data_IF_905466089925
#
_entry.id   IF_905466089925
#
_cell.length_a   1.000
_cell.length_b   1.000
_cell.length_c   1.000
_cell.angle_alpha   90.00
_cell.angle_beta   90.00
_cell.angle_gamma   90.00
#
_symmetry.space_group_name_H-M   'P 1'
#
loop_
_entity.id
_entity.type
_entity.pdbx_description
1 polymer ?
#
# COMPACT_ATOMS: atom_id res chain seq x y z
N UNK A 1 22.94 -15.82 14.16
CA UNK A 1 23.60 -15.16 12.87
C UNK A 1 22.81 -14.32 11.89
N UNK A 2 21.14 -14.58 11.83
CA UNK A 2 20.16 -14.15 11.18
C UNK A 2 19.74 -12.67 11.27
N UNK A 3 20.28 -11.70 11.87
CA UNK A 3 20.11 -10.25 11.54
C UNK A 3 20.81 -9.44 10.23
N UNK A 4 22.07 -9.89 10.17
CA UNK A 4 23.22 -9.78 9.14
C UNK A 4 22.90 -10.26 8.18
N UNK A 5 22.46 -11.66 7.66
CA UNK A 5 21.87 -12.21 6.67
C UNK A 5 20.69 -11.09 5.94
N UNK A 6 20.07 -11.21 6.98
CA UNK A 6 18.65 -10.56 6.53
C UNK A 6 18.91 -9.40 6.03
N UNK A 7 19.68 -8.46 6.55
CA UNK A 7 20.03 -7.22 6.11
C UNK A 7 21.04 -7.05 4.90
N UNK A 8 22.10 -8.05 4.88
CA UNK A 8 22.52 -8.20 3.49
C UNK A 8 21.53 -8.57 2.31
N UNK A 9 20.50 -9.51 2.42
CA UNK A 9 19.63 -9.77 1.44
C UNK A 9 18.70 -8.57 0.69
N UNK A 10 18.34 -7.86 2.14
CA UNK A 10 17.43 -6.71 1.81
C UNK A 10 18.28 -5.68 0.87
N UNK A 11 19.86 -5.22 1.31
CA UNK A 11 20.60 -4.46 0.67
C UNK A 11 20.85 -5.04 -0.85
N UNK A 12 21.09 -6.65 -0.97
CA UNK A 12 21.16 -6.92 -2.36
C UNK A 12 19.95 -6.70 -3.41
N UNK A 13 18.33 -7.04 -2.68
CA UNK A 13 17.62 -7.11 -3.48
C UNK A 13 17.63 -5.17 -4.01
N UNK A 14 17.43 -4.10 -3.09
CA UNK A 14 17.78 -3.06 -3.37
C UNK A 14 18.42 -2.56 -4.67
N UNK A 15 19.73 -3.04 -4.28
CA UNK A 15 21.03 -2.75 -5.56
C UNK A 15 20.07 -3.29 -6.84
N UNK A 16 20.05 -4.62 -6.81
CA UNK A 16 19.47 -5.90 -7.85
C UNK A 16 18.23 -4.73 -8.62
N UNK A 17 17.06 -4.16 -8.03
CA UNK A 17 16.10 -3.61 -8.44
C UNK A 17 16.89 -2.15 -8.74
N UNK A 18 17.62 -1.24 -8.40
CA UNK A 18 18.39 -0.25 -8.77
C UNK A 18 19.11 -0.68 -10.42
N UNK A 19 19.63 -1.96 -10.15
CA UNK A 19 20.73 -2.90 -11.60
C UNK A 19 19.43 -2.36 -12.31
N UNK A 20 18.58 -2.97 -12.32
CA UNK A 20 17.25 -3.18 -13.30
C UNK A 20 17.01 -1.53 -14.11
N UNK A 21 16.29 -0.63 -12.84
CA UNK A 21 16.59 0.71 -13.48
C UNK A 21 17.35 1.15 -14.31
N UNK A 22 18.67 1.11 -14.50
CA UNK A 22 19.70 1.28 -14.80
C UNK A 22 19.75 0.85 -16.20
N UNK A 23 19.71 -0.73 -16.37
CA UNK A 23 19.88 -1.38 -17.37
C UNK A 23 18.65 -1.09 -18.33
N UNK A 24 17.67 -0.87 -17.97
CA UNK A 24 15.87 -0.30 -18.59
C UNK A 24 16.37 1.49 -18.94
N UNK A 25 17.06 1.86 -18.45
CA UNK A 25 17.36 3.57 -18.59
C UNK A 25 17.86 3.48 -20.38
N UNK A 26 17.23 4.85 -20.83
CA UNK A 26 17.09 4.90 -22.05
C UNK A 26 18.54 6.21 -22.08
N UNK A 27 18.73 6.80 -20.70
CA UNK A 27 19.84 7.41 -21.07
C UNK A 27 20.92 7.51 -19.81
N UNK A 28 21.22 6.17 -19.36
CA UNK A 28 22.00 6.16 -18.21
C UNK A 28 23.10 7.10 -17.53
N UNK A 29 23.60 7.71 -18.75
CA UNK A 29 24.41 9.27 -17.84
C UNK A 29 23.43 10.56 -17.67
N UNK A 30 22.64 10.47 -17.93
CA UNK A 30 21.84 11.43 -17.49
C UNK A 30 20.85 11.22 -16.44
N UNK A 31 20.85 9.86 -15.89
CA UNK A 31 20.52 9.74 -14.27
C UNK A 31 21.32 10.47 -12.95
N UNK A 32 20.56 11.26 -12.50
CA UNK A 32 20.36 11.69 -11.40
C UNK A 32 20.83 11.43 -9.76
N UNK A 33 21.62 10.99 -9.59
CA UNK A 33 22.63 10.15 -8.83
C UNK A 33 21.68 10.90 -7.09
N UNK A 34 21.81 12.23 -7.13
CA UNK A 34 21.00 13.34 -5.63
C UNK A 34 19.82 12.51 -5.74
N UNK A 35 18.76 12.38 -6.54
CA UNK A 35 17.43 12.52 -6.88
C UNK A 35 17.11 11.11 -6.17
N UNK A 36 17.60 9.91 -6.63
CA UNK A 36 17.91 8.92 -6.86
C UNK A 36 18.01 8.48 -5.01
N UNK A 37 19.32 9.15 -4.74
CA UNK A 37 19.73 7.95 -3.07
C UNK A 37 18.86 9.36 -2.25
N UNK A 38 18.71 10.40 -2.13
CA UNK A 38 17.26 11.26 -1.47
C UNK A 38 16.04 10.18 -1.89
N UNK A 39 15.53 9.60 -2.83
CA UNK A 39 14.54 9.43 -2.97
C UNK A 39 14.11 7.91 -2.09
N UNK A 40 15.38 7.02 -2.38
CA UNK A 40 16.17 5.78 -1.30
C UNK A 40 15.93 6.47 -0.08
N UNK A 41 16.54 7.21 0.56
CA UNK A 41 16.64 7.72 1.88
C UNK A 41 15.18 7.99 2.17
N UNK A 42 14.43 8.73 1.90
CA UNK A 42 13.31 9.00 2.19
C UNK A 42 12.38 8.14 1.86
N UNK A 43 13.00 6.86 1.72
CA UNK A 43 11.90 5.73 1.84
C UNK A 43 12.23 4.96 2.86
N UNK A 44 13.11 4.33 2.93
CA UNK A 44 14.23 4.10 4.55
C UNK A 44 13.76 4.95 5.73
N UNK A 45 13.80 6.07 5.54
CA UNK A 45 13.43 6.85 7.07
C UNK A 45 12.13 6.60 7.07
N UNK A 46 10.81 6.51 5.97
CA UNK A 46 9.55 6.57 6.16
C UNK A 46 9.55 5.16 6.61
N UNK A 47 10.38 4.13 6.23
CA UNK A 47 9.94 2.90 6.84
C UNK A 47 10.64 2.45 8.13
N UNK A 48 12.13 3.07 8.70
CA UNK A 48 12.33 3.17 9.85
C UNK A 48 11.07 3.77 10.73
N UNK A 49 10.52 5.09 10.56
CA UNK A 49 9.30 5.96 11.42
C UNK A 49 8.51 5.19 11.43
N UNK A 50 8.20 4.68 10.24
CA UNK A 50 6.51 3.57 10.60
C UNK A 50 6.68 2.17 11.58
N UNK A 51 7.82 1.47 11.10
CA UNK A 51 8.04 -0.13 11.69
C UNK A 51 8.39 0.22 12.74
N UNK A 52 9.41 1.24 13.36
CA UNK A 52 10.25 1.04 14.44
C UNK A 52 10.01 2.04 15.82
N UNK A 53 9.24 3.83 15.41
CA UNK A 53 9.30 4.38 16.27
C UNK A 53 8.28 4.61 16.91
N UNK A 54 8.00 4.28 18.18
CA UNK A 54 6.97 4.02 19.23
C UNK A 54 5.64 5.17 18.90
N UNK A 55 4.49 4.85 18.82
CA UNK A 55 3.68 6.47 18.80
C UNK A 55 3.61 6.77 17.16
N UNK A 56 4.13 6.29 16.08
CA UNK A 56 3.93 6.30 14.44
C UNK A 56 3.23 5.60 14.11
N UNK A 57 3.28 4.15 14.67
CA UNK A 57 3.07 3.19 14.11
C UNK A 57 1.48 3.33 14.57
N UNK A 58 1.25 4.06 15.58
CA UNK A 58 0.01 4.34 16.40
C UNK A 58 -1.26 5.46 15.33
N UNK A 59 -0.29 6.52 15.37
CA UNK A 59 -0.73 7.43 14.55
C UNK A 59 -1.13 6.90 13.10
N UNK A 60 -0.51 6.41 12.48
CA UNK A 60 -0.95 5.48 11.29
C UNK A 60 -2.22 4.56 11.13
N UNK A 61 -2.14 3.99 12.44
CA UNK A 61 -3.24 3.17 12.46
C UNK A 61 -4.46 3.99 12.88
N UNK A 62 -4.64 5.17 13.57
CA UNK A 62 -5.69 5.78 13.46
C UNK A 62 -6.11 6.56 12.19
N UNK A 63 -5.01 7.10 11.13
CA UNK A 63 -5.43 7.62 9.61
C UNK A 63 -5.74 6.36 9.15
N UNK A 64 -5.58 5.02 9.55
CA UNK A 64 -5.78 4.29 8.35
C UNK A 64 -7.28 3.69 9.26
N UNK A 65 -7.75 3.69 10.19
CA UNK A 65 -9.25 3.48 10.67
C UNK A 65 -10.12 4.58 9.87
N UNK A 66 -9.86 5.69 10.01
CA UNK A 66 -10.15 6.70 9.00
C UNK A 66 -10.95 6.60 7.79
N UNK A 67 -10.14 5.55 6.56
CA UNK A 67 -10.69 4.88 5.43
C UNK A 67 -11.07 3.67 5.69
N UNK A 68 -11.21 3.18 7.00
CA UNK A 68 -12.04 2.16 7.41
C UNK A 68 -13.62 2.07 7.29
N UNK A 69 -13.72 3.12 8.15
CA UNK A 69 -15.23 3.80 8.03
C UNK A 69 -15.56 4.56 7.01
N UNK A 70 -14.82 4.81 6.27
CA UNK A 70 -14.93 5.66 4.63
C UNK A 70 -15.49 3.89 3.70
N UNK A 71 -15.16 3.33 4.55
CA UNK A 71 -15.26 1.93 3.42
C UNK A 71 -16.35 1.23 3.80
N UNK A 72 -16.76 1.32 5.48
CA UNK A 72 -18.23 1.14 5.87
C UNK A 72 -19.17 1.67 5.49
N UNK A 73 -19.25 2.87 5.25
CA UNK A 73 -20.10 3.63 4.72
C UNK A 73 -20.57 3.25 3.07
N UNK A 74 -19.18 2.78 2.67
CA UNK A 74 -19.85 2.16 1.46
C UNK A 74 -20.35 0.96 1.27
N UNK A 75 -19.93 0.32 2.01
CA UNK A 75 -20.68 -0.80 2.06
C UNK A 75 -21.67 -0.67 2.75
N UNK A 76 -22.42 0.23 3.53
CA UNK A 76 -23.79 0.43 3.89
C UNK A 76 -24.44 0.97 2.69
N UNK A 77 -24.04 1.44 1.76
CA UNK A 77 -24.71 2.21 0.50
C UNK A 77 -24.59 1.48 -0.37
N UNK A 78 -23.98 0.27 -0.24
CA UNK A 78 -24.34 -0.62 -1.53
C UNK A 78 -25.53 -1.81 -1.24
N UNK A 79 -25.62 -1.95 0.49
CA UNK A 79 -26.29 -2.74 1.13
C UNK A 79 -27.73 -2.20 1.08
N UNK A 80 -27.62 -0.89 0.88
CA UNK A 80 -29.08 -0.14 0.68
C UNK A 80 -29.91 -0.02 -0.41
N UNK A 81 -28.89 -0.33 -1.72
CA UNK A 81 -29.06 -0.52 -3.22
C UNK A 81 -29.52 -1.63 -3.53
N UNK A 82 -28.95 -2.67 -2.87
CA UNK A 82 -28.47 -4.03 -3.29
C UNK A 82 -28.59 -5.13 -2.61
N UNK A 83 -28.98 -4.69 -1.44
CA UNK A 83 -29.58 -5.41 -0.36
C UNK A 83 -28.55 -7.01 -0.05
N UNK A 84 -29.39 -8.36 -0.24
CA UNK A 84 -28.55 -9.50 0.38
C UNK A 84 -27.53 -9.78 -0.68
N UNK A 85 -27.78 -9.35 -1.84
CA UNK A 85 -26.72 -9.50 -3.10
C UNK A 85 -25.26 -8.60 -2.50
N UNK A 86 -25.02 -7.89 -1.81
CA UNK A 86 -24.21 -7.01 -1.26
C UNK A 86 -23.59 -7.63 -0.10
N UNK A 87 -24.41 -8.02 0.92
CA UNK A 87 -23.94 -8.72 2.24
C UNK A 87 -23.39 -10.35 1.63
N UNK A 88 -23.86 -10.99 0.84
CA UNK A 88 -23.86 -12.40 0.78
C UNK A 88 -24.89 -13.24 1.06
N UNK A 89 -25.90 -12.77 1.89
CA UNK A 89 -26.63 -13.82 2.84
C UNK A 89 -27.57 -14.37 1.84
N UNK A 90 -27.71 -15.31 1.76
CA UNK A 90 -28.89 -16.35 1.39
C UNK A 90 -28.05 -17.51 0.21
N UNK A 91 -26.66 -17.72 1.17
CA UNK A 91 -25.83 -18.60 -0.01
C UNK A 91 -25.38 -18.02 -1.04
N UNK A 92 -25.10 -16.80 -1.66
CA UNK A 92 -24.92 -16.32 -2.87
C UNK A 92 -23.19 -16.12 -2.50
N UNK A 93 -23.00 -16.02 -1.33
CA UNK A 93 -20.79 -16.01 -1.37
C UNK A 93 -20.90 -14.29 -1.56
N UNK A 94 -19.28 -14.31 -1.34
CA UNK A 94 -18.56 -12.70 -1.24
C UNK A 94 -19.25 -12.53 -3.04
N UNK A 95 -19.99 -11.84 -3.60
CA UNK A 95 -20.51 -11.47 -4.91
C UNK A 95 -19.67 -10.05 -4.97
N UNK A 96 -18.12 -9.97 -5.74
CA UNK A 96 -17.35 -9.15 -5.88
C UNK A 96 -18.21 -7.41 -6.51
N UNK A 97 -18.96 -7.60 -7.63
CA UNK A 97 -19.17 -6.87 -8.15
C UNK A 97 -20.45 -5.81 -7.49
N UNK A 98 -20.64 -6.44 -6.35
CA UNK A 98 -21.89 -5.69 -5.53
C UNK A 98 -21.02 -4.96 -4.25
N UNK A 99 -20.00 -5.62 -4.12
CA UNK A 99 -19.65 -5.29 -2.24
C UNK A 99 -17.82 -4.05 -3.33
N UNK A 100 -17.48 -4.98 -3.98
CA UNK A 100 -15.90 -3.88 -4.22
C UNK A 100 -16.31 -2.79 -5.44
N UNK A 101 -17.38 -2.65 -6.19
CA UNK A 101 -17.16 -1.79 -7.11
C UNK A 101 -17.86 -0.45 -6.94
N UNK A 102 -19.18 -0.61 -5.02
CA UNK A 102 -19.72 0.92 -5.31
C UNK A 102 -18.60 0.97 -4.39
N UNK A 103 -17.75 0.65 -3.37
CA UNK A 103 -16.54 1.26 -2.99
C UNK A 103 -15.44 2.18 -4.24
N UNK A 104 -15.16 1.43 -5.48
CA UNK A 104 -14.93 2.37 -6.10
C UNK A 104 -15.29 3.52 -6.74
N UNK A 105 -16.58 3.32 -6.61
CA UNK A 105 -17.97 4.45 -7.38
C UNK A 105 -17.81 5.26 -6.08
N UNK A 106 -17.70 5.40 -4.83
CA UNK A 106 -17.62 6.19 -4.01
C UNK A 106 -16.52 6.82 -3.31
N UNK A 107 -15.24 6.30 -3.67
CA UNK A 107 -14.16 7.12 -3.49
C UNK A 107 -13.75 7.64 -4.51
N UNK A 108 -14.67 7.81 -6.07
CA UNK A 108 -14.03 8.73 -7.04
C UNK A 108 -14.99 9.28 -6.92
N UNK A 109 -16.31 9.79 -6.52
CA UNK A 109 -17.24 10.64 -6.50
C UNK A 109 -16.82 11.87 -5.81
#
# INVERSE_FOLDING_TARGET
MDFITNLLRGLLGLAFLIGICILLSRNRKAINWRLVSGGIGLQLVFAILVLKVPGVSWAFDQFASVFTYIIQWSENGAQFLFGDLATGDKGFGYIFAFRVLPTVMFYSA
#
